data_IF_826893581719
#
_entry.id   IF_826893581719
#
_cell.length_a   1.000
_cell.length_b   1.000
_cell.length_c   1.000
_cell.angle_alpha   90.00
_cell.angle_beta   90.00
_cell.angle_gamma   90.00
#
_symmetry.space_group_name_H-M   'P 1'
#
loop_
_entity.id
_entity.type
_entity.pdbx_description
1 polymer ?
#
# COMPACT_ATOMS: atom_id res chain seq x y z
N UNK A 1 10.47 19.49 0.50
CA UNK A 1 9.41 20.46 -0.04
C UNK A 1 8.28 19.67 -0.62
N UNK A 2 6.98 19.29 -0.35
CA UNK A 2 6.05 18.50 -1.32
C UNK A 2 4.55 18.82 -0.82
N UNK A 3 4.94 20.33 -1.91
CA UNK A 3 3.35 21.43 -1.24
C UNK A 3 2.41 21.88 -2.99
N UNK A 4 2.61 21.11 -3.22
CA UNK A 4 1.93 21.89 -4.86
C UNK A 4 1.28 20.60 -5.76
N UNK A 5 1.35 19.68 -5.65
CA UNK A 5 0.91 18.50 -6.23
C UNK A 5 -0.30 17.78 -5.64
N UNK A 6 -1.88 17.80 -6.18
CA UNK A 6 -2.86 17.55 -5.22
C UNK A 6 -2.97 15.95 -6.49
N UNK A 7 -2.23 14.70 -5.33
CA UNK A 7 -1.78 13.21 -5.60
C UNK A 7 -3.14 12.74 -5.86
N UNK A 8 -4.07 12.22 -6.83
CA UNK A 8 -5.33 11.39 -6.75
C UNK A 8 -5.23 10.13 -5.68
N UNK A 9 -6.56 10.25 -4.85
CA UNK A 9 -6.42 9.32 -4.00
C UNK A 9 -5.74 7.77 -4.48
N UNK A 10 -5.63 7.10 -5.32
CA UNK A 10 -4.92 5.82 -5.85
C UNK A 10 -3.86 5.76 -6.06
N UNK A 11 -3.21 7.22 -6.11
CA UNK A 11 -1.39 7.00 -6.14
C UNK A 11 -1.16 7.38 -4.62
N UNK A 12 -2.06 7.94 -3.87
CA UNK A 12 -2.21 7.69 -2.40
C UNK A 12 -1.90 6.58 -1.78
N UNK A 13 -2.78 5.73 -1.76
CA UNK A 13 -3.15 4.85 -1.68
C UNK A 13 -2.10 3.09 -2.29
N UNK A 14 -1.19 3.50 -3.29
CA UNK A 14 -0.37 2.60 -4.04
C UNK A 14 0.46 2.38 -3.20
N UNK A 15 1.60 4.70 -3.07
CA UNK A 15 2.63 4.92 -1.96
C UNK A 15 1.83 3.97 -0.49
N UNK A 16 1.21 4.34 -0.16
CA UNK A 16 0.88 3.67 1.56
C UNK A 16 1.24 2.03 1.20
N UNK A 17 1.10 1.12 0.44
CA UNK A 17 0.76 -0.03 0.21
C UNK A 17 2.71 -0.62 -0.16
N UNK A 18 3.53 0.07 -0.83
CA UNK A 18 4.02 0.13 -1.16
C UNK A 18 5.14 -0.20 0.15
N UNK A 19 5.10 1.68 1.28
CA UNK A 19 6.03 1.90 2.08
C UNK A 19 5.52 0.73 3.39
N UNK A 20 4.31 0.48 3.07
CA UNK A 20 4.42 -1.06 4.45
C UNK A 20 4.46 -2.14 3.98
N UNK A 21 4.41 -3.01 2.85
CA UNK A 21 5.37 -3.86 2.19
C UNK A 21 6.72 -3.85 2.61
N UNK A 22 7.41 -2.83 2.08
CA UNK A 22 8.88 -2.48 2.09
C UNK A 22 9.37 -2.32 3.59
N UNK A 23 8.60 -1.79 4.73
CA UNK A 23 8.73 -1.73 6.29
C UNK A 23 8.49 -3.20 7.14
N UNK A 24 7.67 -3.74 6.14
CA UNK A 24 7.44 -5.12 7.06
C UNK A 24 8.18 -6.30 6.25
N UNK A 25 9.43 -5.75 5.38
CA UNK A 25 10.28 -6.84 4.45
C UNK A 25 8.80 -7.69 3.74
N UNK A 26 7.96 -7.33 3.18
CA UNK A 26 7.24 -8.07 2.45
C UNK A 26 5.64 -9.07 3.23
N UNK A 27 5.86 -8.76 4.36
CA UNK A 27 4.77 -9.38 5.54
C UNK A 27 3.63 -8.64 5.08
N UNK A 28 2.80 -9.82 4.09
CA UNK A 28 1.42 -8.96 3.96
C UNK A 28 0.52 -9.04 5.06
N UNK A 29 0.80 -9.82 6.27
CA UNK A 29 -0.22 -9.61 7.32
C UNK A 29 0.25 -8.48 8.40
N UNK A 30 1.34 -8.10 8.42
CA UNK A 30 2.12 -7.12 9.30
C UNK A 30 1.93 -6.04 8.60
N UNK A 31 1.85 -5.99 6.70
CA UNK A 31 1.66 -4.45 6.08
C UNK A 31 -0.04 -4.68 6.03
N UNK A 32 -1.02 -5.39 5.97
CA UNK A 32 -2.07 -4.87 6.20
C UNK A 32 -3.11 -4.84 7.44
N UNK A 33 -2.36 -5.08 8.83
CA UNK A 33 -2.42 -4.51 9.71
C UNK A 33 -1.86 -3.38 10.33
N UNK A 34 -0.93 -2.61 9.79
CA UNK A 34 -0.19 -1.57 9.20
C UNK A 34 -0.49 -0.58 8.82
N UNK A 35 -1.59 -1.17 7.91
CA UNK A 35 -2.37 0.01 6.82
C UNK A 35 -3.53 -0.40 7.74
N UNK A 36 -4.75 -1.26 9.00
CA UNK A 36 -5.63 -0.74 9.01
C UNK A 36 -6.91 -1.88 8.21
N UNK A 37 -6.34 -2.48 7.34
CA UNK A 37 -7.31 -2.89 6.14
C UNK A 37 -6.78 -4.77 6.44
N UNK A 38 -8.20 -5.33 5.81
CA UNK A 38 -8.16 -6.77 5.61
C UNK A 38 -7.09 -7.48 4.65
N UNK A 39 -6.49 -8.86 5.13
CA UNK A 39 -5.14 -8.87 4.29
C UNK A 39 -6.27 -9.23 2.47
N UNK A 40 -7.38 -9.91 2.58
CA UNK A 40 -7.95 -10.16 1.56
C UNK A 40 -8.02 -8.67 0.72
N UNK A 41 -8.26 -7.76 1.15
CA UNK A 41 -8.42 -6.07 1.11
C UNK A 41 -6.87 -5.68 0.43
N UNK A 42 -5.60 -6.39 1.13
CA UNK A 42 -4.75 -5.81 0.52
C UNK A 42 -4.24 -6.70 -0.67
N UNK A 43 -4.07 -7.88 -0.92
CA UNK A 43 -4.19 -8.67 -1.73
C UNK A 43 -4.57 -8.01 -3.28
N UNK A 44 -5.98 -7.90 -2.51
CA UNK A 44 -6.96 -7.19 -4.35
C UNK A 44 -6.24 -6.07 -4.50
N UNK A 45 -5.66 -5.01 -3.68
CA UNK A 45 -4.98 -3.71 -4.58
C UNK A 45 -3.47 -4.17 -4.53
N UNK A 46 -2.75 -4.71 -4.06
CA UNK A 46 -1.41 -5.47 -4.34
C UNK A 46 -1.48 -5.91 -6.52
N UNK A 47 -2.81 -7.02 -6.55
CA UNK A 47 -3.33 -6.99 -7.85
C UNK A 47 -3.21 -5.65 -8.37
N UNK A 48 -4.17 -4.71 -8.22
CA UNK A 48 -4.89 -3.44 -8.73
C UNK A 48 -3.85 -2.86 -9.38
N UNK A 49 -2.40 -2.85 -8.13
CA UNK A 49 -1.51 -1.70 -8.66
C UNK A 49 0.06 -2.50 -9.17
N UNK A 50 -0.45 -3.94 -9.83
CA UNK A 50 0.79 -4.81 -10.15
C UNK A 50 1.73 -5.27 -8.98
N UNK A 51 1.58 -4.78 -7.89
CA UNK A 51 2.63 -4.76 -7.11
C UNK A 51 3.24 -6.18 -6.61
N UNK A 52 4.57 -6.32 -6.38
CA UNK A 52 4.79 -8.21 -5.89
C UNK A 52 4.41 -8.50 -4.68
N UNK A 53 3.75 -9.78 -4.61
CA UNK A 53 3.77 -10.42 -3.15
C UNK A 53 4.50 -11.58 -2.89
#
# INVERSE_FOLDING_TARGET
MDTTTILPLDEVERRAIVHALKVTSNNTSDAAEALGIGRTTLYRKMKKYNLPS
#
